data_IF_647876179195
#
_entry.id   IF_647876179195
#
_cell.length_a   1.000
_cell.length_b   1.000
_cell.length_c   1.000
_cell.angle_alpha   90.00
_cell.angle_beta   90.00
_cell.angle_gamma   90.00
#
_symmetry.space_group_name_H-M   'P 1'
#
loop_
_entity.id
_entity.type
_entity.pdbx_description
1 polymer ?
#
# COMPACT_ATOMS: atom_id res chain seq x y z
N UNK A 1 3.27 10.65 20.02
CA UNK A 1 2.57 10.36 18.31
C UNK A 1 3.73 9.90 17.14
N UNK A 2 3.84 8.93 16.22
CA UNK A 2 4.47 8.40 15.37
C UNK A 2 4.36 9.25 14.15
N UNK A 3 5.51 10.08 13.93
CA UNK A 3 5.85 10.94 12.81
C UNK A 3 5.47 10.32 11.67
N UNK A 4 4.52 11.24 10.80
CA UNK A 4 3.94 11.18 9.45
C UNK A 4 5.10 10.82 8.62
N UNK A 5 4.64 9.17 7.62
CA UNK A 5 5.30 9.12 6.48
C UNK A 5 5.20 10.44 5.53
N UNK A 6 6.85 10.75 5.33
CA UNK A 6 6.56 11.55 3.75
C UNK A 6 6.40 10.88 2.99
N UNK A 7 5.60 11.38 1.85
CA UNK A 7 5.32 10.84 0.91
C UNK A 7 5.25 11.65 -0.51
N UNK A 8 5.95 11.34 -1.87
CA UNK A 8 5.81 12.07 -3.18
C UNK A 8 5.05 11.51 -3.72
N UNK A 9 4.80 12.41 -4.89
CA UNK A 9 3.42 12.13 -5.74
C UNK A 9 4.70 11.55 -6.82
N UNK A 10 3.86 9.92 -7.11
CA UNK A 10 4.55 9.83 -8.44
C UNK A 10 3.56 10.09 -9.97
N UNK A 11 3.97 10.79 -10.54
CA UNK A 11 3.32 10.86 -11.79
C UNK A 11 3.13 9.84 -12.92
N UNK A 12 3.72 8.91 -12.54
CA UNK A 12 3.99 7.87 -14.03
C UNK A 12 2.57 6.84 -13.23
N UNK A 13 2.46 6.43 -12.01
CA UNK A 13 1.85 5.61 -11.87
C UNK A 13 0.21 6.50 -10.91
N UNK A 14 0.64 7.91 -10.77
CA UNK A 14 -0.88 8.06 -10.29
C UNK A 14 -0.60 8.02 -8.45
N UNK A 15 0.47 7.51 -8.14
CA UNK A 15 0.21 7.34 -6.87
C UNK A 15 1.13 7.76 -5.95
N UNK A 16 1.08 7.84 -4.54
CA UNK A 16 2.08 8.14 -3.43
C UNK A 16 2.89 6.89 -3.85
N UNK A 17 3.92 7.58 -3.47
CA UNK A 17 5.53 7.16 -3.54
C UNK A 17 5.98 7.61 -2.11
N UNK A 18 6.87 6.38 -1.92
CA UNK A 18 7.57 6.19 -0.39
C UNK A 18 9.05 6.48 -0.71
N UNK A 19 9.73 7.04 0.16
CA UNK A 19 11.42 6.75 -0.36
C UNK A 19 12.05 5.29 0.09
N UNK A 20 11.33 4.83 1.33
CA UNK A 20 12.24 3.25 1.50
C UNK A 20 10.97 2.40 1.56
N UNK A 21 11.20 0.85 1.92
CA UNK A 21 10.69 0.32 2.00
C UNK A 21 9.84 0.07 3.31
N UNK A 22 10.92 0.49 4.34
CA UNK A 22 10.26 0.95 5.94
C UNK A 22 9.23 2.36 5.81
N UNK A 23 9.49 2.78 5.16
CA UNK A 23 8.24 4.04 5.04
C UNK A 23 7.21 3.60 4.40
N UNK A 24 7.22 2.39 3.75
CA UNK A 24 5.77 2.20 2.81
C UNK A 24 4.97 0.95 3.87
N UNK A 25 6.20 -0.13 4.03
CA UNK A 25 5.51 -0.78 5.32
C UNK A 25 4.87 -0.33 6.67
N UNK A 26 5.39 1.08 7.16
CA UNK A 26 4.44 2.15 7.69
C UNK A 26 3.46 2.53 7.61
N UNK A 27 3.68 3.05 6.25
CA UNK A 27 2.26 3.41 5.72
C UNK A 27 1.39 2.54 5.59
N UNK A 28 1.50 1.22 5.36
CA UNK A 28 0.64 0.36 4.97
C UNK A 28 0.17 0.32 6.66
N UNK A 29 0.82 -0.16 7.48
CA UNK A 29 0.40 -0.43 8.70
C UNK A 29 -0.65 0.39 9.56
N UNK A 30 -0.21 1.83 9.21
CA UNK A 30 -1.50 2.66 9.21
C UNK A 30 -2.69 2.77 8.84
N UNK A 31 -2.85 2.51 7.31
CA UNK A 31 -3.79 2.67 6.56
C UNK A 31 -4.78 0.73 6.88
N UNK A 32 -4.08 -0.10 7.31
CA UNK A 32 -4.45 -0.97 8.12
C UNK A 32 -5.02 -0.88 9.31
N UNK A 33 -4.54 -0.31 10.20
CA UNK A 33 -5.21 0.35 11.31
C UNK A 33 -6.59 0.65 11.53
N UNK A 34 -6.28 1.93 10.29
CA UNK A 34 -7.34 2.60 10.12
C UNK A 34 -8.61 1.62 9.37
N UNK A 35 -7.92 1.27 9.03
CA UNK A 35 -9.59 -0.18 8.15
C UNK A 35 -9.85 -0.84 9.25
N UNK A 36 -9.06 -1.38 10.00
CA UNK A 36 -9.81 -2.38 11.39
C UNK A 36 -10.31 -1.45 12.87
N UNK A 37 -10.08 -0.42 12.65
CA UNK A 37 -10.89 0.95 13.46
C UNK A 37 -12.29 0.96 12.80
N UNK A 38 -12.41 1.20 11.56
CA UNK A 38 -13.68 1.28 10.56
C UNK A 38 -14.30 -0.03 10.96
N UNK A 39 -13.53 -1.02 10.56
CA UNK A 39 -14.43 -2.13 10.47
C UNK A 39 -14.85 -2.58 12.28
N UNK A 40 -14.46 -2.21 13.23
CA UNK A 40 -15.03 -2.23 14.62
C UNK A 40 -15.82 -1.66 14.83
N UNK A 41 -15.72 -0.15 14.32
CA UNK A 41 -17.46 0.60 14.25
C UNK A 41 -18.26 0.06 13.59
N UNK A 42 -18.28 -0.52 12.64
CA UNK A 42 -19.46 -0.90 11.58
C UNK A 42 -19.53 -2.80 12.49
N UNK A 43 -18.99 -3.09 13.41
CA UNK A 43 -19.52 -4.28 14.26
C UNK A 43 -19.20 -5.49 13.55
N UNK A 44 -18.09 -5.23 12.47
CA UNK A 44 -18.04 -6.83 11.45
C UNK A 44 -16.53 -6.64 11.24
N UNK A 45 -15.60 -7.41 10.92
CA UNK A 45 -14.70 -7.16 10.54
C UNK A 45 -14.47 -8.10 9.03
N UNK A 46 -15.55 -8.91 8.94
CA UNK A 46 -15.63 -10.27 7.58
C UNK A 46 -15.14 -9.53 6.14
N UNK A 47 -14.16 -9.90 5.69
CA UNK A 47 -13.48 -9.67 4.64
C UNK A 47 -12.58 -8.63 4.79
N UNK A 48 -11.76 -8.66 5.58
CA UNK A 48 -10.65 -7.44 6.47
C UNK A 48 -9.47 -8.37 5.71
N UNK A 49 -8.96 -8.79 4.87
CA UNK A 49 -7.67 -9.33 4.88
C UNK A 49 -6.05 -8.18 5.33
N UNK A 50 -5.39 -8.65 6.26
CA UNK A 50 -3.91 -7.73 5.72
C UNK A 50 -2.92 -8.53 5.48
N UNK A 51 -2.75 -7.71 4.71
CA UNK A 51 -1.14 -8.65 3.54
C UNK A 51 -0.53 -7.23 3.28
N UNK A 52 0.77 -7.89 3.36
CA UNK A 52 1.85 -6.65 3.00
C UNK A 52 1.77 -6.48 1.29
N UNK A 53 0.86 -5.36 1.10
CA UNK A 53 0.47 -4.70 0.04
C UNK A 53 1.12 -2.97 -0.22
N UNK A 54 2.49 -3.43 -0.81
CA UNK A 54 3.34 -2.91 -1.41
C UNK A 54 4.45 -3.45 -2.31
N UNK A 55 5.35 -2.49 -3.42
CA UNK A 55 6.21 -3.01 -4.90
C UNK A 55 6.60 -1.85 -4.87
N UNK A 56 8.17 -2.02 -5.33
CA UNK A 56 9.08 -0.81 -5.61
C UNK A 56 8.35 -0.41 -7.11
N UNK A 57 8.71 0.29 -7.17
CA UNK A 57 8.47 1.72 -8.72
C UNK A 57 9.91 1.41 -9.50
N UNK A 58 10.09 0.62 -10.65
CA UNK A 58 10.97 0.78 -11.48
C UNK A 58 11.37 2.63 -11.75
N UNK A 59 10.45 3.06 -12.05
CA UNK A 59 10.02 4.22 -12.42
C UNK A 59 10.61 6.12 -11.42
N UNK A 60 10.17 5.96 -10.44
CA UNK A 60 10.25 6.62 -9.58
C UNK A 60 11.46 6.26 -7.91
N UNK A 61 11.82 4.99 -8.07
CA UNK A 61 12.89 4.16 -7.71
C UNK A 61 12.30 4.34 -6.17
N UNK A 62 11.22 4.32 -6.12
CA UNK A 62 10.25 4.25 -4.85
C UNK A 62 9.51 3.19 -4.64
N UNK A 63 8.72 3.56 -3.14
CA UNK A 63 7.75 2.45 -3.15
C UNK A 63 6.26 2.61 -2.76
N UNK A 64 5.34 2.15 -3.78
CA UNK A 64 3.94 2.19 -3.83
C UNK A 64 3.08 1.33 -3.05
N UNK A 65 1.97 1.91 -2.51
CA UNK A 65 1.00 0.78 -1.82
C UNK A 65 -0.39 0.41 -3.13
N UNK A 66 -0.15 -0.91 -2.85
CA UNK A 66 -0.74 -1.43 -3.56
C UNK A 66 -2.71 -1.79 -3.09
N UNK A 67 -3.93 -2.00 -3.53
CA UNK A 67 -5.29 -2.12 -3.24
C UNK A 67 -5.37 -3.55 -3.55
N UNK A 68 -4.57 -4.31 -4.82
CA UNK A 68 -4.07 -5.68 -5.29
C UNK A 68 -3.46 -6.41 -4.00
N UNK A 69 -4.50 -7.82 -4.07
CA UNK A 69 -3.18 -8.59 -3.34
C UNK A 69 -2.03 -9.26 -4.14
N UNK A 70 -1.44 -9.73 -3.02
CA UNK A 70 -0.28 -9.74 -3.57
C UNK A 70 0.56 -10.87 -5.32
N UNK A 71 -0.85 -11.87 -5.01
CA UNK A 71 -1.42 -12.48 -6.49
C UNK A 71 -1.51 -11.85 -7.14
N UNK A 72 -2.65 -11.30 -6.98
CA UNK A 72 -3.33 -10.26 -8.31
C UNK A 72 -2.27 -9.47 -8.57
N UNK A 73 -1.19 -8.66 -8.07
CA UNK A 73 -0.26 -7.97 -8.67
C UNK A 73 0.90 -8.48 -9.41
N UNK A 74 1.48 -9.97 -8.89
CA UNK A 74 2.19 -10.51 -9.27
C UNK A 74 1.70 -11.25 -11.15
N UNK A 75 0.54 -11.13 -11.28
CA UNK A 75 -0.17 -11.98 -12.44
C UNK A 75 -0.59 -10.72 -13.44
N UNK A 76 -0.40 -9.50 -12.66
CA UNK A 76 -0.52 -7.89 -13.92
C UNK A 76 0.65 -7.94 -14.31
N UNK A 77 1.74 -7.61 -12.73
CA UNK A 77 3.56 -7.44 -13.99
C UNK A 77 3.70 -8.43 -14.87
N UNK A 78 3.35 -10.37 -14.64
CA UNK A 78 3.16 -11.09 -15.15
C UNK A 78 2.93 -10.93 -16.57
N UNK A 79 1.74 -10.16 -17.14
CA UNK A 79 1.16 -10.09 -18.05
C UNK A 79 1.87 -8.37 -18.92
N UNK A 80 2.53 -7.76 -17.75
CA UNK A 80 2.89 -6.05 -18.71
C UNK A 80 1.84 -5.56 -18.95
N UNK A 81 1.24 -5.14 -17.62
CA UNK A 81 -0.01 -3.90 -17.61
C UNK A 81 0.53 -3.47 -16.48
N UNK A 82 1.20 -1.94 -16.68
CA UNK A 82 1.48 -0.79 -15.72
C UNK A 82 0.35 -0.17 -15.14
#
# INVERSE_FOLDING_TARGET
>A
MSRRVESTWCHEAGKRSFATERDAEKALGRSQTSRRRKADAHGTRRGLYVENRYYECGACEGWHLTSQSRHAHNDMNAIGVH
#
